data_IF_774478298738
#
_entry.id   IF_774478298738
#
_cell.length_a   1.000
_cell.length_b   1.000
_cell.length_c   1.000
_cell.angle_alpha   90.00
_cell.angle_beta   90.00
_cell.angle_gamma   90.00
#
_symmetry.space_group_name_H-M   'P 1'
#
loop_
_entity.id
_entity.type
_entity.pdbx_description
1 polymer ?
#
# COMPACT_ATOMS: atom_id res chain seq x y z
N UNK A 1 1.23 -32.47 5.39
CA UNK A 1 0.36 -33.52 4.62
C UNK A 1 -0.29 -32.71 3.38
N UNK A 2 -0.32 -33.86 2.18
CA UNK A 2 -1.20 -33.48 0.75
C UNK A 2 -2.92 -33.92 0.89
N UNK A 3 -3.67 -32.83 0.44
CA UNK A 3 -4.70 -32.84 0.23
C UNK A 3 -5.59 -32.89 -1.14
N UNK A 4 -5.91 -34.10 -1.63
CA UNK A 4 -6.86 -34.02 -3.15
C UNK A 4 -8.00 -33.56 -2.50
N UNK A 5 -8.39 -32.43 -3.93
CA UNK A 5 -9.56 -31.56 -3.83
C UNK A 5 -10.20 -32.03 -5.33
N UNK A 6 -9.38 -32.16 -6.32
CA UNK A 6 -10.25 -33.20 -7.93
C UNK A 6 -9.56 -33.94 -7.98
N UNK A 7 -9.68 -35.03 -9.07
CA UNK A 7 -9.12 -36.17 -9.82
C UNK A 7 -9.58 -35.91 -11.37
N UNK A 8 -8.62 -35.80 -11.83
CA UNK A 8 -8.81 -35.73 -13.55
C UNK A 8 -7.65 -36.75 -14.13
N UNK A 9 -8.01 -37.05 -15.46
CA UNK A 9 -7.17 -38.05 -16.31
C UNK A 9 -6.55 -36.48 -17.24
N UNK A 10 -4.94 -36.87 -17.24
CA UNK A 10 -4.20 -35.81 -18.08
C UNK A 10 -2.55 -36.58 -17.99
N UNK A 11 -1.58 -35.37 -18.68
CA UNK A 11 -0.50 -35.69 -18.82
C UNK A 11 0.43 -35.78 -17.90
N UNK A 12 1.13 -36.64 -16.93
CA UNK A 12 2.37 -36.03 -16.38
C UNK A 12 3.87 -35.91 -17.31
N UNK A 13 3.96 -34.94 -16.87
CA UNK A 13 5.47 -34.21 -17.46
C UNK A 13 6.72 -35.01 -16.78
N UNK A 14 6.57 -35.77 -15.71
CA UNK A 14 7.64 -36.52 -15.48
C UNK A 14 7.76 -37.82 -15.46
N UNK A 15 6.22 -38.52 -16.11
CA UNK A 15 5.99 -39.46 -16.78
C UNK A 15 6.37 -40.24 -18.14
N UNK A 16 5.52 -38.71 -18.52
CA UNK A 16 5.78 -38.48 -20.27
C UNK A 16 4.63 -39.03 -20.70
N UNK A 17 3.44 -39.26 -19.81
CA UNK A 17 1.86 -40.44 -20.13
C UNK A 17 1.33 -39.91 -19.81
N UNK A 18 0.10 -40.60 -20.23
CA UNK A 18 -2.14 -40.06 -19.90
C UNK A 18 -1.73 -40.96 -18.57
N UNK A 19 -2.45 -40.41 -17.42
CA UNK A 19 -2.05 -40.95 -16.22
C UNK A 19 -3.40 -40.46 -15.45
N UNK A 20 -3.87 -41.24 -14.43
CA UNK A 20 -4.30 -40.55 -13.56
C UNK A 20 -3.81 -39.22 -12.38
N UNK A 21 -4.50 -38.06 -12.43
CA UNK A 21 -3.48 -36.93 -11.57
C UNK A 21 -5.10 -37.05 -10.53
N UNK A 22 -4.53 -36.67 -8.84
CA UNK A 22 -4.83 -35.67 -8.54
C UNK A 22 -4.70 -34.42 -8.32
N UNK A 23 -5.38 -33.32 -8.00
CA UNK A 23 -5.17 -31.71 -7.97
C UNK A 23 -5.53 -31.47 -6.70
N UNK A 24 -4.60 -31.22 -5.63
CA UNK A 24 -4.82 -30.76 -4.25
C UNK A 24 -3.88 -29.77 -3.81
N UNK A 25 -4.15 -29.37 -2.65
CA UNK A 25 -3.11 -28.51 -1.40
C UNK A 25 -2.32 -29.01 -0.72
N UNK A 26 -1.20 -28.62 -1.12
CA UNK A 26 -0.12 -29.30 0.06
C UNK A 26 1.28 -28.38 0.79
N UNK A 27 1.34 -28.36 2.10
CA UNK A 27 2.21 -27.64 3.25
C UNK A 27 3.32 -27.39 2.39
N UNK A 28 4.08 -26.51 2.73
CA UNK A 28 5.41 -26.30 2.08
C UNK A 28 6.09 -25.14 2.90
N UNK A 29 7.17 -25.71 2.81
CA UNK A 29 8.28 -24.36 3.77
C UNK A 29 9.30 -23.56 2.53
N UNK A 30 9.01 -22.39 2.38
CA UNK A 30 10.12 -21.76 1.27
C UNK A 30 11.40 -20.64 1.99
N UNK A 31 12.34 -20.80 2.01
CA UNK A 31 13.68 -19.79 2.74
C UNK A 31 13.25 -18.87 1.64
N UNK A 32 13.08 -17.66 2.77
CA UNK A 32 13.28 -15.95 1.84
C UNK A 32 14.20 -15.30 3.02
N UNK A 33 15.23 -15.20 2.36
CA UNK A 33 16.26 -14.32 3.60
C UNK A 33 16.85 -14.91 4.73
N UNK A 34 16.95 -15.96 4.01
CA UNK A 34 17.31 -16.87 5.52
C UNK A 34 16.28 -17.43 6.66
N UNK A 35 14.87 -16.93 6.42
CA UNK A 35 13.77 -17.13 7.13
C UNK A 35 12.94 -18.11 6.48
N UNK A 36 12.34 -19.31 7.28
CA UNK A 36 11.72 -20.65 6.62
C UNK A 36 9.71 -19.86 6.92
N UNK A 37 9.63 -19.75 5.86
CA UNK A 37 7.72 -19.18 5.33
C UNK A 37 7.40 -20.66 5.10
N UNK A 38 6.15 -20.74 5.91
CA UNK A 38 5.35 -21.73 5.53
C UNK A 38 3.91 -21.61 4.70
N UNK A 39 3.68 -21.93 3.36
CA UNK A 39 3.13 -21.86 2.56
C UNK A 39 2.18 -23.08 2.20
N UNK A 40 1.06 -22.97 2.03
CA UNK A 40 -0.28 -23.96 1.17
C UNK A 40 -0.07 -23.97 -0.05
N UNK A 41 0.24 -24.69 -1.11
CA UNK A 41 0.99 -24.71 -2.48
C UNK A 41 -0.08 -25.61 -3.05
N UNK A 42 -0.85 -25.29 -4.39
CA UNK A 42 -1.45 -26.02 -5.39
C UNK A 42 -0.82 -26.61 -6.15
N UNK A 43 -0.94 -28.47 -5.99
CA UNK A 43 -0.27 -29.19 -6.89
C UNK A 43 -0.74 -30.18 -7.57
N UNK A 44 -0.49 -30.66 -8.66
CA UNK A 44 -1.31 -32.11 -9.26
C UNK A 44 -0.30 -33.10 -8.39
N UNK A 45 -1.01 -34.47 -8.67
CA UNK A 45 -0.20 -35.77 -7.91
C UNK A 45 -0.63 -36.45 -8.73
N UNK A 46 0.67 -36.82 -9.34
CA UNK A 46 0.61 -38.45 -10.47
C UNK A 46 0.25 -39.22 -9.15
N UNK A 47 -0.95 -40.68 -9.87
CA UNK A 47 -1.07 -41.68 -8.95
C UNK A 47 -0.69 -42.67 -9.57
N UNK A 48 0.15 -42.78 -10.20
CA UNK A 48 1.00 -44.05 -10.90
C UNK A 48 2.43 -43.93 -10.42
N UNK A 49 3.46 -42.86 -10.62
CA UNK A 49 4.55 -42.04 -10.80
C UNK A 49 4.57 -41.88 -9.06
N UNK A 50 3.18 -41.34 -8.59
CA UNK A 50 3.79 -40.78 -7.20
C UNK A 50 4.46 -39.66 -7.06
N UNK A 51 4.99 -38.71 -8.05
CA UNK A 51 5.54 -37.30 -8.30
C UNK A 51 4.89 -36.19 -8.25
N UNK A 52 4.44 -35.25 -7.56
CA UNK A 52 4.35 -33.91 -7.86
C UNK A 52 4.91 -32.78 -8.89
N UNK A 53 3.88 -31.72 -9.21
CA UNK A 53 4.22 -31.17 -10.42
C UNK A 53 3.26 -29.71 -10.43
N UNK A 54 3.77 -28.72 -10.78
CA UNK A 54 3.08 -27.93 -10.64
C UNK A 54 2.25 -27.41 -11.88
N UNK A 55 1.53 -26.18 -12.28
CA UNK A 55 1.02 -25.44 -13.06
C UNK A 55 1.91 -24.29 -12.30
N UNK A 56 2.52 -23.69 -13.78
CA UNK A 56 3.50 -22.13 -13.58
C UNK A 56 2.50 -21.32 -13.07
N UNK A 57 1.35 -21.34 -13.09
CA UNK A 57 0.47 -20.14 -12.13
C UNK A 57 0.53 -20.89 -10.54
N UNK A 58 -0.19 -22.06 -10.19
CA UNK A 58 0.32 -22.30 -9.02
C UNK A 58 1.26 -22.07 -8.78
N UNK A 59 2.49 -22.23 -9.09
CA UNK A 59 3.96 -21.97 -8.52
C UNK A 59 4.23 -20.88 -8.69
N UNK A 60 4.05 -19.64 -9.48
CA UNK A 60 4.13 -18.20 -9.30
C UNK A 60 3.24 -17.83 -7.85
N UNK A 61 2.20 -18.49 -8.05
CA UNK A 61 0.93 -17.93 -6.59
C UNK A 61 1.88 -18.61 -5.15
N UNK A 62 2.56 -19.91 -5.27
CA UNK A 62 2.74 -20.22 -3.65
C UNK A 62 4.10 -19.43 -3.74
N UNK A 63 5.02 -18.52 -4.73
CA UNK A 63 5.69 -17.72 -4.34
C UNK A 63 5.71 -16.36 -3.41
N UNK A 64 4.20 -16.08 -4.50
CA UNK A 64 3.43 -14.64 -4.02
C UNK A 64 3.17 -14.76 -2.66
N UNK A 65 2.45 -15.62 -2.41
CA UNK A 65 1.91 -16.27 -1.02
C UNK A 65 3.00 -16.26 0.11
N UNK A 66 4.12 -16.61 -0.09
CA UNK A 66 5.09 -16.53 0.94
C UNK A 66 5.74 -15.05 0.63
N UNK A 67 5.91 -14.49 -0.41
CA UNK A 67 6.68 -13.25 -0.14
C UNK A 67 5.75 -12.10 0.60
N UNK A 68 4.17 -12.14 0.25
CA UNK A 68 3.26 -11.69 1.22
C UNK A 68 3.11 -12.14 2.82
N UNK A 69 2.99 -13.30 3.24
CA UNK A 69 3.46 -13.80 4.66
C UNK A 69 4.69 -13.13 5.38
N UNK A 70 5.90 -13.36 4.28
CA UNK A 70 7.35 -12.81 4.80
C UNK A 70 7.60 -11.54 5.23
N UNK A 71 6.83 -10.39 4.56
CA UNK A 71 6.50 -9.47 4.61
C UNK A 71 5.85 -8.90 5.79
N UNK A 72 4.38 -9.43 5.73
CA UNK A 72 3.45 -9.39 7.23
C UNK A 72 4.34 -9.57 8.27
N UNK A 73 5.28 -10.71 8.81
CA UNK A 73 6.12 -11.20 9.90
C UNK A 73 6.86 -10.28 10.14
N UNK A 74 7.52 -9.90 8.77
CA UNK A 74 8.78 -8.68 9.20
C UNK A 74 8.26 -6.89 9.21
N UNK A 75 6.81 -7.17 9.02
CA UNK A 75 6.47 -5.67 9.08
C UNK A 75 6.66 -4.66 7.92
N UNK A 76 7.10 -5.01 6.90
CA UNK A 76 7.30 -4.63 5.50
C UNK A 76 5.96 -4.16 4.72
N UNK A 77 5.94 -2.97 4.21
CA UNK A 77 4.80 -2.91 3.21
C UNK A 77 4.20 -3.65 2.03
N UNK A 78 3.67 -4.24 1.88
CA UNK A 78 2.93 -4.84 0.48
C UNK A 78 3.00 -4.12 -0.55
N UNK A 79 2.97 -4.55 -2.05
CA UNK A 79 3.54 -4.04 -3.15
C UNK A 79 2.16 -2.52 -3.44
N UNK A 80 0.90 -3.05 -3.07
CA UNK A 80 -0.58 -1.96 -2.91
C UNK A 80 -0.44 -1.38 -1.80
N UNK A 81 0.13 -1.23 -1.14
CA UNK A 81 0.54 -0.27 0.17
C UNK A 81 1.52 1.24 -0.39
N UNK A 82 2.35 0.40 -0.79
CA UNK A 82 3.84 1.24 -1.33
C UNK A 82 2.87 2.17 -2.77
N UNK A 83 1.71 1.47 -3.37
CA UNK A 83 1.03 2.61 -4.39
C UNK A 83 -0.04 3.11 -4.00
N UNK A 84 -0.62 2.86 -2.90
CA UNK A 84 -1.36 3.97 -2.37
C UNK A 84 -0.75 4.65 -1.79
N UNK A 85 0.55 4.58 -1.05
CA UNK A 85 1.16 5.55 -0.06
C UNK A 85 1.87 6.72 -1.11
N UNK A 86 2.26 6.42 -2.60
CA UNK A 86 2.39 7.03 -3.72
C UNK A 86 1.29 7.68 -4.26
N UNK A 87 0.21 7.09 -4.51
CA UNK A 87 -0.89 7.69 -5.51
C UNK A 87 -1.58 8.74 -3.87
N UNK A 88 -1.50 8.47 -2.88
CA UNK A 88 -2.29 9.76 -1.69
C UNK A 88 -1.67 10.83 -2.09
N UNK A 89 -0.22 11.51 -2.74
CA UNK A 89 0.68 12.41 -2.96
C UNK A 89 0.64 12.83 -4.21
N UNK A 90 0.02 11.99 -5.22
CA UNK A 90 -0.40 12.61 -6.82
C UNK A 90 0.82 11.71 -7.40
N UNK A 91 2.17 11.21 -6.96
CA UNK A 91 3.51 10.77 -7.01
C UNK A 91 2.96 9.57 -8.71
N UNK A 92 3.99 9.92 -9.61
CA UNK A 92 4.23 8.73 -10.14
C UNK A 92 5.49 7.69 -9.61
N UNK A 93 5.64 6.56 -10.05
CA UNK A 93 6.84 5.80 -9.50
C UNK A 93 8.23 6.40 -9.51
N UNK A 94 8.39 7.10 -10.75
CA UNK A 94 9.81 8.03 -11.08
C UNK A 94 9.43 9.23 -10.01
N UNK A 95 8.51 10.29 -9.56
CA UNK A 95 8.49 10.96 -9.09
C UNK A 95 8.55 10.74 -7.09
N UNK A 96 8.04 9.54 -7.09
CA UNK A 96 8.42 9.05 -5.94
C UNK A 96 9.45 8.68 -5.44
N UNK A 97 10.38 8.04 -6.15
CA UNK A 97 11.88 7.73 -5.62
C UNK A 97 12.52 8.79 -6.26
N UNK A 98 12.19 9.83 -7.10
CA UNK A 98 13.22 10.88 -6.76
C UNK A 98 12.87 11.96 -5.52
N UNK A 99 11.82 11.76 -5.19
CA UNK A 99 11.28 12.43 -3.66
C UNK A 99 12.01 11.71 -2.74
N UNK A 100 12.37 10.61 -2.65
CA UNK A 100 13.03 9.78 -1.28
C UNK A 100 14.23 9.78 -2.30
N UNK A 101 14.97 10.16 -3.41
CA UNK A 101 16.70 10.29 -3.31
C UNK A 101 16.96 8.65 -3.80
N UNK A 102 16.22 7.92 -4.30
CA UNK A 102 16.14 6.31 -4.95
C UNK A 102 16.81 6.40 -6.22
N UNK A 103 16.94 5.41 -6.86
CA UNK A 103 17.38 5.24 -8.32
C UNK A 103 15.53 4.44 -9.17
N UNK A 104 15.48 4.89 -9.91
CA UNK A 104 14.41 5.67 -10.86
C UNK A 104 14.02 4.14 -10.67
N UNK A 105 13.93 2.72 -10.39
CA UNK A 105 13.36 1.56 -10.83
C UNK A 105 13.07 1.09 -9.79
N UNK A 106 13.09 1.50 -8.47
CA UNK A 106 13.68 1.09 -7.26
C UNK A 106 11.78 0.96 -6.54
N UNK A 107 10.99 2.19 -7.19
CA UNK A 107 9.70 1.99 -6.55
C UNK A 107 8.92 1.22 -7.53
N UNK A 108 8.85 0.73 -8.40
CA UNK A 108 8.37 -0.41 -9.65
C UNK A 108 8.99 -1.55 -9.40
N UNK A 109 10.29 -1.72 -8.85
CA UNK A 109 10.45 -2.89 -8.26
C UNK A 109 9.50 -3.22 -6.83
N UNK A 110 9.46 -2.63 -6.37
CA UNK A 110 8.67 -2.96 -4.91
C UNK A 110 6.98 -2.94 -5.10
N UNK A 111 6.45 -2.18 -6.06
CA UNK A 111 5.01 -2.16 -6.47
C UNK A 111 4.93 -3.07 -7.52
N UNK A 112 5.81 -3.96 -8.37
CA UNK A 112 6.02 -5.59 -8.86
C UNK A 112 5.84 -6.88 -7.85
N UNK A 113 6.10 -6.44 -6.58
CA UNK A 113 6.22 -7.84 -5.72
C UNK A 113 7.66 -8.17 -4.93
N UNK A 114 8.92 -6.85 -5.80
CA UNK A 114 9.89 -7.22 -4.74
C UNK A 114 10.32 -7.12 -3.34
N UNK A 115 11.17 -7.54 -2.40
CA UNK A 115 10.83 -7.27 -1.22
C UNK A 115 12.12 -6.15 -0.76
N UNK A 116 11.47 -4.91 -0.54
CA UNK A 116 12.13 -4.24 0.24
C UNK A 116 13.30 -4.20 1.40
N UNK A 117 14.29 -4.13 1.35
CA UNK A 117 14.99 -3.74 2.72
C UNK A 117 14.31 -2.85 3.73
N UNK A 118 14.63 -2.78 5.13
CA UNK A 118 14.45 -1.88 5.98
C UNK A 118 14.94 -0.20 5.50
N UNK A 119 16.06 -0.31 5.14
CA UNK A 119 16.48 1.22 4.44
C UNK A 119 15.65 1.74 3.37
N UNK A 120 14.91 1.33 2.69
CA UNK A 120 13.85 1.47 1.85
C UNK A 120 12.58 1.32 2.73
N UNK A 121 12.20 0.68 3.60
CA UNK A 121 10.52 0.65 4.10
C UNK A 121 10.59 0.97 5.04
N UNK A 122 11.44 2.08 5.66
CA UNK A 122 11.33 3.25 6.83
C UNK A 122 10.85 4.21 6.13
N UNK A 123 11.38 5.12 5.69
CA UNK A 123 11.05 5.76 4.58
C UNK A 123 9.63 6.48 4.03
N UNK A 124 9.28 4.77 3.58
CA UNK A 124 8.23 4.61 3.07
C UNK A 124 6.62 4.41 3.80
N UNK A 125 7.05 4.33 5.24
CA UNK A 125 6.44 3.71 6.77
C UNK A 125 6.06 5.26 7.33
N UNK A 126 7.48 5.91 7.11
CA UNK A 126 7.42 7.58 6.95
C UNK A 126 6.17 8.63 6.86
N UNK A 127 6.56 8.20 5.61
CA UNK A 127 5.55 9.26 4.36
C UNK A 127 4.02 8.45 4.36
N UNK A 128 3.70 7.56 5.34
CA UNK A 128 2.27 6.89 5.18
C UNK A 128 1.56 7.86 5.89
N UNK A 129 2.27 8.53 7.08
CA UNK A 129 1.39 9.71 7.39
C UNK A 129 1.99 11.26 7.09
N UNK A 130 0.81 11.73 6.73
CA UNK A 130 0.69 13.11 6.05
C UNK A 130 1.57 13.99 6.39
N UNK A 131 1.76 14.30 8.22
CA UNK A 131 2.58 15.06 8.80
C UNK A 131 3.89 15.15 8.42
N UNK A 132 4.34 13.75 7.87
CA UNK A 132 5.76 13.38 7.88
C UNK A 132 5.97 13.90 6.72
N UNK A 133 4.81 13.61 5.79
CA UNK A 133 5.38 13.91 4.14
C UNK A 133 5.54 15.40 4.11
N UNK A 134 4.86 15.29 4.77
CA UNK A 134 4.91 17.36 4.51
C UNK A 134 6.16 18.31 5.20
N UNK A 135 6.22 17.38 6.16
CA UNK A 135 7.99 17.84 6.33
C UNK A 135 9.11 17.52 5.78
N UNK A 136 9.40 16.12 4.64
CA UNK A 136 10.00 15.55 3.75
C UNK A 136 10.04 16.80 2.22
N UNK A 137 8.50 16.55 2.02
CA UNK A 137 8.25 18.08 1.13
C UNK A 137 8.99 18.95 1.21
N UNK A 138 8.55 19.84 2.21
CA UNK A 138 9.38 21.23 3.01
C UNK A 138 11.02 21.14 2.72
N UNK A 139 11.20 20.09 2.69
CA UNK A 139 13.32 19.95 3.15
C UNK A 139 13.64 19.78 1.12
N UNK A 140 13.11 18.88 0.29
CA UNK A 140 13.10 18.06 -0.70
C UNK A 140 12.24 18.97 -1.96
N UNK A 141 11.64 20.07 -1.90
CA UNK A 141 10.51 20.36 -3.29
C UNK A 141 11.46 20.90 -4.25
N UNK A 142 12.22 21.74 -4.29
CA UNK A 142 13.18 22.25 -4.92
C UNK A 142 14.48 20.89 -6.22
N UNK A 143 14.08 19.72 -5.01
CA UNK A 143 14.26 18.32 -6.37
C UNK A 143 13.33 17.93 -7.31
N UNK A 144 12.32 18.10 -6.93
CA UNK A 144 11.13 17.90 -8.01
C UNK A 144 10.77 19.40 -9.23
N UNK A 145 9.92 18.47 -9.97
CA UNK A 145 9.67 19.58 -10.91
C UNK A 145 8.47 20.72 -10.75
N UNK A 146 8.21 21.09 -11.16
CA UNK A 146 7.13 22.29 -11.17
C UNK A 146 5.12 21.26 -12.00
N UNK A 147 6.03 20.02 -12.01
CA UNK A 147 4.28 19.10 -12.37
C UNK A 147 3.91 19.11 -11.16
N UNK A 148 5.14 17.93 -10.39
CA UNK A 148 5.13 17.05 -9.51
C UNK A 148 4.88 17.79 -8.04
N UNK A 149 5.47 19.26 -7.60
CA UNK A 149 5.06 19.79 -7.10
C UNK A 149 3.64 20.34 -6.75
N UNK A 150 2.91 20.80 -8.51
CA UNK A 150 1.74 21.12 -8.68
C UNK A 150 0.60 19.96 -7.53
N UNK A 151 0.97 18.56 -8.65
CA UNK A 151 0.25 17.46 -8.26
C UNK A 151 0.21 17.44 -6.84
N UNK A 152 1.48 17.39 -5.89
CA UNK A 152 1.42 16.99 -4.13
C UNK A 152 0.63 18.25 -3.41
N UNK A 153 0.80 19.54 -3.48
CA UNK A 153 0.06 20.73 -3.57
C UNK A 153 -1.36 20.23 -3.24
N UNK A 154 -2.16 20.36 -4.94
CA UNK A 154 -3.10 19.92 -4.85
C UNK A 154 -3.75 18.45 -3.95
N UNK A 155 -2.74 17.59 -4.06
CA UNK A 155 -3.52 16.67 -3.39
C UNK A 155 -3.38 17.12 -1.62
N UNK A 156 -2.64 17.49 -0.87
CA UNK A 156 -2.20 17.77 0.25
C UNK A 156 -3.61 19.18 0.65
N UNK A 157 -3.59 19.74 -0.26
CA UNK A 157 -5.06 20.79 0.07
C UNK A 157 -6.42 19.36 0.06
N UNK A 158 -6.43 19.07 -0.98
CA UNK A 158 -7.57 17.62 -0.63
C UNK A 158 -7.55 16.61 0.62
N UNK A 159 -6.53 16.40 0.93
CA UNK A 159 -6.54 15.50 1.76
C UNK A 159 -6.72 16.70 3.57
N UNK A 160 -6.27 17.72 3.66
CA UNK A 160 -6.54 19.18 4.31
C UNK A 160 -7.99 18.80 4.64
N UNK A 161 -8.82 19.36 3.37
CA UNK A 161 -10.38 19.08 3.16
C UNK A 161 -11.00 18.71 3.46
N UNK A 162 -10.54 17.27 3.40
CA UNK A 162 -11.37 15.60 4.30
C UNK A 162 -11.24 15.71 5.15
N UNK A 163 -9.76 16.43 5.62
CA UNK A 163 -9.89 15.97 7.19
C UNK A 163 -10.14 16.89 7.80
N UNK A 164 -10.53 18.86 7.52
CA UNK A 164 -11.20 19.78 8.05
C UNK A 164 -12.91 18.59 7.98
N UNK A 165 -13.40 18.19 7.24
CA UNK A 165 -14.67 18.04 6.85
C UNK A 165 -15.28 17.25 8.22
N UNK A 166 -14.08 15.66 7.99
CA UNK A 166 -14.56 15.22 8.96
C UNK A 166 -14.65 15.09 10.55
N UNK A 167 -13.47 16.26 10.85
CA UNK A 167 -13.55 16.21 12.12
C UNK A 167 -14.77 17.50 11.96
N UNK A 168 -15.69 18.30 11.47
CA UNK A 168 -16.74 19.02 11.64
C UNK A 168 -17.65 17.96 11.99
N UNK A 169 -17.85 16.92 10.90
CA UNK A 169 -18.94 15.90 11.15
C UNK A 169 -19.24 15.43 12.58
N UNK A 170 -17.78 15.20 13.16
CA UNK A 170 -17.90 14.52 14.29
C UNK A 170 -17.81 15.85 15.80
N UNK A 171 -17.80 16.85 15.36
CA UNK A 171 -18.15 18.17 16.46
C UNK A 171 -16.68 18.07 17.04
N UNK A 172 -15.63 17.76 16.60
CA UNK A 172 -13.98 18.10 16.78
C UNK A 172 -13.37 19.22 16.34
N UNK A 173 -13.37 19.69 17.44
CA UNK A 173 -12.56 21.38 17.41
C UNK A 173 -11.47 20.95 15.98
N UNK A 174 -11.37 22.42 15.77
CA UNK A 174 -10.50 22.25 14.43
C UNK A 174 -9.32 23.24 14.63
N UNK A 175 -8.17 23.59 14.39
CA UNK A 175 -7.26 24.90 14.74
C UNK A 175 -7.40 25.63 13.46
N UNK A 176 -7.70 26.65 13.12
CA UNK A 176 -7.89 27.55 12.22
C UNK A 176 -6.74 28.40 12.14
N UNK A 177 -6.40 28.28 10.73
CA UNK A 177 -5.03 29.31 10.23
C UNK A 177 -5.19 29.60 8.86
N UNK A 178 -4.30 30.58 8.96
CA UNK A 178 -4.30 31.49 7.43
C UNK A 178 -4.69 30.83 6.13
N UNK A 179 -3.90 29.55 5.91
CA UNK A 179 -4.02 28.68 4.91
C UNK A 179 -5.17 28.08 4.56
N UNK A 180 -5.88 27.90 6.11
CA UNK A 180 -7.24 27.08 5.54
C UNK A 180 -8.41 27.93 6.10
N UNK A 181 -8.67 29.23 6.42
CA UNK A 181 -9.37 30.19 7.04
C UNK A 181 -10.51 30.16 5.32
N UNK A 182 -9.52 29.85 4.12
CA UNK A 182 -10.06 30.23 3.55
C UNK A 182 -11.67 29.28 2.62
N UNK A 183 -11.24 27.67 3.02
CA UNK A 183 -12.01 27.19 3.23
C UNK A 183 -12.92 26.60 4.16
N UNK A 184 -12.22 27.06 5.14
CA UNK A 184 -13.57 27.14 6.35
C UNK A 184 -14.40 28.04 6.30
N UNK A 185 -13.98 29.85 5.85
CA UNK A 185 -15.45 30.07 5.35
C UNK A 185 -16.08 29.64 4.50
N UNK A 186 -15.82 29.15 3.57
CA UNK A 186 -16.73 28.29 2.11
C UNK A 186 -17.43 26.82 2.57
N UNK A 187 -17.10 26.36 3.50
CA UNK A 187 -17.49 25.51 4.22
C UNK A 187 -18.65 25.94 5.11
N UNK A 188 -18.13 27.01 5.64
CA UNK A 188 -19.55 27.79 6.47
C UNK A 188 -20.70 28.46 5.59
N UNK A 189 -20.00 28.69 3.89
CA UNK A 189 -21.01 29.67 3.40
C UNK A 189 -22.30 28.81 2.45
N UNK A 190 -21.54 27.33 2.49
CA UNK A 190 -22.79 26.00 1.20
C UNK A 190 -23.37 25.41 2.02
N UNK A 191 -22.95 25.58 3.30
CA UNK A 191 -23.98 24.67 4.47
C UNK A 191 -25.18 25.07 4.72
N UNK A 192 -26.37 24.61 4.11
CA UNK A 192 -28.29 24.58 4.32
C UNK A 192 -28.44 23.44 5.99
N UNK A 193 -27.41 23.93 6.91
CA UNK A 193 -27.30 23.09 7.99
C UNK A 193 -27.04 24.41 9.49
N UNK A 194 -27.40 24.45 10.36
CA UNK A 194 -27.84 24.92 11.63
C UNK A 194 -26.85 24.42 12.52
N UNK A 195 -25.31 24.31 12.41
CA UNK A 195 -24.62 24.65 13.83
C UNK A 195 -22.76 24.99 12.81
N UNK A 196 -22.89 26.44 13.99
CA UNK A 196 -21.45 27.05 13.75
C UNK A 196 -20.06 26.04 14.11
N UNK A 197 -19.66 26.47 13.59
CA UNK A 197 -18.11 25.77 13.34
C UNK A 197 -17.27 26.51 14.84
N UNK A 198 -16.71 25.61 15.88
CA UNK A 198 -16.11 25.57 17.50
C UNK A 198 -14.48 26.52 16.91
N UNK A 199 -14.75 27.71 16.53
CA UNK A 199 -13.36 28.12 15.87
C UNK A 199 -12.21 28.41 16.99
N UNK A 200 -10.62 27.76 17.53
CA UNK A 200 -9.67 28.17 18.56
C UNK A 200 -9.15 29.10 18.26
N UNK A 201 -8.72 29.99 17.91
CA UNK A 201 -8.00 30.94 17.92
C UNK A 201 -6.42 30.96 18.55
N UNK A 202 -5.26 31.05 18.24
CA UNK A 202 -4.30 31.19 19.39
C UNK A 202 -4.08 31.82 20.83
N UNK A 203 -5.05 32.91 20.90
CA UNK A 203 -5.88 33.67 22.35
C UNK A 203 -6.78 33.05 22.93
N UNK A 204 -7.13 31.90 22.83
CA UNK A 204 -8.16 30.64 23.63
C UNK A 204 -9.60 31.43 23.54
N UNK A 205 -10.07 32.44 22.67
CA UNK A 205 -11.22 32.57 22.72
C UNK A 205 -12.31 31.96 21.62
N UNK A 206 -13.98 31.48 21.97
CA UNK A 206 -14.45 30.99 20.93
C UNK A 206 -15.12 32.19 20.37
N UNK A 207 -14.30 32.46 19.21
CA UNK A 207 -15.44 33.37 17.99
C UNK A 207 -16.30 32.63 17.05
N UNK A 208 -17.36 32.50 17.54
CA UNK A 208 -18.65 32.64 16.66
C UNK A 208 -18.41 33.26 15.85
N UNK A 209 -17.96 32.98 14.59
CA UNK A 209 -18.13 33.69 13.25
C UNK A 209 -19.22 34.01 12.77
N UNK A 210 -19.80 35.04 12.65
CA UNK A 210 -21.54 35.30 12.03
C UNK A 210 -20.99 35.47 10.73
#
# INVERSE_FOLDING_TARGET
MYKAIKKLKGECPICEDITNLSYGTKSETLTINNQKINVTSKVYRCEDGKHFFYDPVDEENKFQDAYRKYRQINGLLQPEEIKEIRKKYGLSQRALARFLGWGEITIQRYESGAIQDNAHNIPLLLIKETSNFEKFYEKRKEQLDAKDIRKINKHLDEIKQLTLFSAFREGRKYEVNRSNLKLIRHLQSVGDYKYSIPIRTSEGELALAS
#
